data_IF_460509416563
#
_entry.id   IF_460509416563
#
_cell.length_a   1.000
_cell.length_b   1.000
_cell.length_c   1.000
_cell.angle_alpha   90.00
_cell.angle_beta   90.00
_cell.angle_gamma   90.00
#
_symmetry.space_group_name_H-M   'P 1'
#
loop_
_entity.id
_entity.type
_entity.pdbx_description
1 polymer ?
#
# COMPACT_ATOMS: atom_id res chain seq x y z
N UNK A 1 1.32 26.30 14.52
CA UNK A 1 0.79 24.97 14.98
C UNK A 1 0.84 24.26 13.70
N UNK A 2 1.21 22.79 13.83
CA UNK A 2 1.71 21.57 13.38
C UNK A 2 0.25 21.19 12.81
N UNK A 3 -0.11 21.37 11.54
CA UNK A 3 -0.90 21.09 10.73
C UNK A 3 -0.78 19.52 10.43
N UNK A 4 -1.61 18.52 10.06
CA UNK A 4 -1.77 17.65 9.73
C UNK A 4 -3.16 17.82 8.69
N UNK A 5 -2.81 16.85 7.30
CA UNK A 5 -3.82 16.81 6.58
C UNK A 5 -4.99 16.50 6.96
N UNK A 6 -6.43 17.30 6.03
CA UNK A 6 -7.40 17.04 7.01
C UNK A 6 -8.69 16.20 6.52
N UNK A 7 -7.63 14.93 6.15
CA UNK A 7 -8.13 13.79 6.13
C UNK A 7 -8.29 13.11 8.08
N UNK A 8 -7.14 13.35 8.22
CA UNK A 8 -6.76 12.61 9.85
C UNK A 8 -7.89 13.20 10.55
N UNK A 9 -9.03 12.27 11.29
CA UNK A 9 -10.06 12.34 11.76
C UNK A 9 -10.05 11.38 13.26
N UNK A 10 -8.85 11.30 13.51
CA UNK A 10 -9.04 9.89 14.52
C UNK A 10 -7.34 9.95 15.11
N UNK A 11 -7.03 9.23 16.46
CA UNK A 11 -5.52 9.17 16.74
C UNK A 11 -5.15 8.17 16.10
N UNK A 12 -5.65 6.95 15.80
CA UNK A 12 -5.36 5.98 15.01
C UNK A 12 -4.64 6.35 13.51
N UNK A 13 -5.70 7.57 12.90
CA UNK A 13 -5.37 7.70 11.32
C UNK A 13 -4.29 8.82 11.85
N UNK A 14 -4.23 9.51 12.53
CA UNK A 14 -3.01 10.64 13.41
C UNK A 14 -1.65 9.36 13.29
N UNK A 15 -1.43 8.58 13.90
CA UNK A 15 -0.48 7.71 14.38
C UNK A 15 0.03 7.36 12.81
N UNK A 16 -0.64 6.71 12.04
CA UNK A 16 -0.64 6.31 10.45
C UNK A 16 0.40 7.41 9.71
N UNK A 17 -0.96 8.20 10.02
CA UNK A 17 -0.23 10.09 8.75
C UNK A 17 1.06 10.62 9.37
N UNK A 18 1.52 10.58 10.80
CA UNK A 18 2.52 10.82 11.33
C UNK A 18 3.81 10.15 11.13
N UNK A 19 3.15 8.56 10.69
CA UNK A 19 5.03 7.60 11.30
C UNK A 19 4.94 7.20 9.90
N UNK A 20 3.50 6.60 8.72
CA UNK A 20 4.20 5.95 7.71
C UNK A 20 3.49 6.63 6.78
N UNK A 21 2.36 7.00 6.27
CA UNK A 21 1.96 7.57 5.41
C UNK A 21 2.87 8.49 4.83
N UNK A 22 2.96 8.31 3.59
CA UNK A 22 3.88 9.34 2.76
C UNK A 22 5.60 8.74 2.58
N UNK A 23 5.77 8.00 3.83
CA UNK A 23 7.01 7.29 3.93
C UNK A 23 7.30 6.18 2.68
N UNK A 24 8.77 6.65 1.83
CA UNK A 24 9.38 5.90 0.82
C UNK A 24 9.60 4.31 1.65
N UNK A 25 9.15 3.09 0.99
CA UNK A 25 9.28 1.87 1.82
C UNK A 25 9.66 0.66 0.49
N UNK A 26 10.63 -0.44 0.31
CA UNK A 26 11.44 -0.80 -0.30
C UNK A 26 10.93 -2.21 0.60
N UNK A 27 10.72 -2.67 1.55
CA UNK A 27 10.61 -3.64 2.28
C UNK A 27 9.42 -4.53 1.59
N UNK A 28 9.57 -5.49 0.98
CA UNK A 28 8.50 -6.66 0.01
C UNK A 28 7.44 -6.99 0.81
N UNK A 29 7.63 -6.89 2.41
CA UNK A 29 6.93 -7.49 2.77
C UNK A 29 5.65 -6.29 3.73
N UNK A 30 6.31 -5.02 4.02
CA UNK A 30 5.28 -4.11 3.87
C UNK A 30 4.76 -3.90 2.71
N UNK A 31 5.40 -3.49 1.84
CA UNK A 31 4.75 -3.52 0.06
C UNK A 31 3.55 -4.40 0.31
N UNK A 32 4.01 -5.55 0.46
CA UNK A 32 2.49 -7.00 0.40
C UNK A 32 1.52 -6.21 1.08
N UNK A 33 2.28 -6.18 2.63
CA UNK A 33 1.28 -5.62 3.54
C UNK A 33 0.05 -4.56 2.85
N UNK A 34 0.68 -3.77 2.85
CA UNK A 34 -0.14 -2.46 2.52
C UNK A 34 -1.02 -2.31 0.97
N UNK A 35 -0.82 -3.57 -0.19
CA UNK A 35 -1.15 -4.06 -1.63
C UNK A 35 -2.33 -5.16 -1.02
N UNK A 36 -2.43 -5.39 0.32
CA UNK A 36 -3.57 -6.24 0.16
C UNK A 36 -4.41 -5.41 1.40
N UNK A 37 -3.71 -4.51 2.30
CA UNK A 37 -5.14 -3.46 2.94
C UNK A 37 -5.59 -2.72 2.11
N UNK A 38 -4.78 -1.98 1.20
CA UNK A 38 -5.93 -1.31 0.25
C UNK A 38 -6.90 -2.18 -0.84
N UNK A 39 -5.98 -3.28 -0.89
CA UNK A 39 -7.71 -4.27 -1.52
C UNK A 39 -8.87 -4.21 -0.62
N UNK A 40 -8.44 -4.69 0.87
CA UNK A 40 -9.67 -5.24 1.78
C UNK A 40 -10.13 -3.76 1.79
N UNK A 41 -9.88 -2.60 1.61
CA UNK A 41 -10.54 -1.45 2.00
C UNK A 41 -11.48 -1.02 0.63
N UNK A 42 -11.89 -1.49 -0.47
CA UNK A 42 -12.74 -1.90 -1.21
C UNK A 42 -14.18 -1.40 -0.73
N UNK A 43 -14.40 -0.75 -0.93
CA UNK A 43 -15.87 -0.36 -0.37
C UNK A 43 -16.32 -0.34 1.58
N UNK A 44 -14.94 0.42 2.08
CA UNK A 44 -14.84 0.39 3.30
C UNK A 44 -13.90 1.92 3.61
N UNK A 45 -13.90 2.48 4.81
CA UNK A 45 -13.01 3.04 5.92
C UNK A 45 -11.77 2.74 5.66
N UNK A 46 -10.80 3.58 5.48
CA UNK A 46 -9.26 3.27 5.94
C UNK A 46 -9.09 3.49 7.40
N UNK A 47 -10.16 3.99 8.48
CA UNK A 47 -10.30 3.54 9.54
C UNK A 47 -10.41 2.39 9.96
N UNK A 48 -11.49 1.65 9.22
CA UNK A 48 -11.95 0.18 9.83
C UNK A 48 -10.93 -0.76 8.94
N UNK A 49 -9.74 -0.53 8.42
CA UNK A 49 -8.96 -1.66 7.58
C UNK A 49 -7.49 -1.55 9.28
N UNK A 50 -7.29 -0.04 9.52
CA UNK A 50 -6.51 0.31 10.45
C UNK A 50 -6.38 -0.32 11.76
N UNK A 51 -8.05 -0.46 12.21
CA UNK A 51 -8.01 -0.89 13.34
C UNK A 51 -8.37 -2.84 13.21
N UNK A 52 -8.73 -2.66 11.97
CA UNK A 52 -8.25 -4.40 11.95
C UNK A 52 -6.74 -5.05 11.37
N UNK A 53 -6.08 -4.01 11.08
CA UNK A 53 -4.76 -4.46 10.80
C UNK A 53 -3.76 -5.40 11.34
N UNK A 54 -3.58 -5.37 13.04
CA UNK A 54 -3.03 -6.54 14.07
C UNK A 54 -3.69 -7.96 13.57
N UNK A 55 -5.12 -7.76 13.35
CA UNK A 55 -5.86 -8.74 12.94
C UNK A 55 -5.60 -9.41 11.79
N UNK A 56 -5.19 -8.86 10.37
CA UNK A 56 -4.61 -9.20 9.17
C UNK A 56 -3.08 -9.36 9.40
N UNK A 57 -1.95 -9.16 10.20
CA UNK A 57 -1.23 -9.61 10.02
C UNK A 57 -1.64 -10.89 11.15
N UNK A 58 -1.57 -11.26 11.98
CA UNK A 58 -2.18 -12.29 12.32
C UNK A 58 -2.34 -13.46 11.76
N UNK A 59 -3.88 -13.25 10.77
CA UNK A 59 -4.02 -14.04 9.70
C UNK A 59 -3.81 -14.54 8.99
N UNK A 60 -2.66 -13.42 8.25
CA UNK A 60 -1.87 -13.46 7.07
C UNK A 60 -0.59 -13.84 7.44
N UNK A 61 -0.06 -14.46 8.56
CA UNK A 61 1.21 -14.97 9.07
C UNK A 61 2.26 -14.08 9.04
N UNK A 62 1.76 -12.73 9.12
CA UNK A 62 2.54 -11.22 9.48
C UNK A 62 3.04 -10.93 7.97
N UNK A 63 2.35 -11.01 7.38
CA UNK A 63 2.45 -10.77 6.05
C UNK A 63 3.52 -11.13 5.15
N UNK A 64 4.03 -12.62 5.41
CA UNK A 64 5.29 -13.43 5.02
C UNK A 64 4.56 -14.05 3.70
N UNK A 65 4.99 -13.95 2.06
CA UNK A 65 4.75 -13.48 1.01
C UNK A 65 5.00 -15.48 1.07
N UNK A 66 5.53 -16.11 1.35
CA UNK A 66 5.87 -17.26 0.70
C UNK A 66 4.74 -18.24 2.01
N UNK A 67 4.56 -17.69 3.06
CA UNK A 67 3.79 -18.41 4.12
C UNK A 67 2.37 -17.96 3.31
N UNK A 68 1.88 -16.95 3.23
CA UNK A 68 0.78 -16.47 2.92
C UNK A 68 0.17 -17.39 0.97
N UNK A 69 0.96 -17.14 0.38
CA UNK A 69 1.16 -18.35 -0.66
C UNK A 69 0.76 -19.44 -0.87
N UNK A 70 0.99 -20.04 0.63
CA UNK A 70 0.80 -21.43 0.45
C UNK A 70 -0.63 -21.77 1.32
N UNK A 71 -1.06 -20.63 1.58
CA UNK A 71 -2.21 -21.04 2.04
C UNK A 71 -3.33 -21.80 1.67
N UNK A 72 -3.78 -23.25 1.82
CA UNK A 72 -4.51 -23.91 1.96
C UNK A 72 -6.59 -23.46 1.56
N UNK A 73 -7.12 -24.09 1.20
CA UNK A 73 -8.83 -23.92 0.90
C UNK A 73 -9.10 -24.05 2.52
N UNK A 74 -8.88 -25.10 3.57
CA UNK A 74 -9.07 -24.91 4.70
C UNK A 74 -8.41 -23.83 5.62
N UNK A 75 -7.69 -23.01 5.02
CA UNK A 75 -7.23 -22.08 5.76
C UNK A 75 -7.87 -20.80 5.48
N UNK A 76 -8.08 -20.90 3.86
CA UNK A 76 -9.89 -20.02 3.47
C UNK A 76 -10.61 -19.69 4.49
N UNK A 77 -11.03 -20.73 4.37
CA UNK A 77 -12.31 -21.05 5.23
C UNK A 77 -11.98 -20.29 6.80
N UNK A 78 -11.12 -20.91 7.37
CA UNK A 78 -11.36 -20.25 8.46
C UNK A 78 -10.81 -18.76 8.90
N UNK A 79 -10.21 -18.30 7.60
CA UNK A 79 -10.31 -16.97 7.79
C UNK A 79 -11.88 -16.27 7.13
N UNK A 80 -12.78 -16.55 6.48
CA UNK A 80 -13.89 -16.35 6.13
C UNK A 80 -14.72 -16.07 7.50
N UNK A 81 -14.44 -16.76 8.33
CA UNK A 81 -14.92 -16.64 10.10
C UNK A 81 -13.97 -15.89 10.76
N UNK A 82 -13.10 -15.34 10.42
CA UNK A 82 -12.28 -14.59 11.35
C UNK A 82 -12.70 -13.07 11.72
N UNK A 83 -13.03 -12.85 12.94
CA UNK A 83 -13.65 -11.02 12.94
C UNK A 83 -12.79 -10.27 13.15
N UNK A 84 -10.99 -10.45 13.05
CA UNK A 84 -10.31 -9.84 13.28
C UNK A 84 -10.01 -9.39 11.79
N UNK A 85 -10.40 -9.34 10.84
CA UNK A 85 -10.05 -9.03 9.28
C UNK A 85 -11.76 -8.87 8.93
N UNK A 86 -11.66 -8.34 7.40
CA UNK A 86 -12.91 -7.83 7.00
C UNK A 86 -13.29 -9.70 6.45
N UNK A 87 -14.44 -10.10 6.85
CA UNK A 87 -15.20 -11.61 6.67
C UNK A 87 -15.26 -11.45 4.59
N UNK A 88 -15.04 -11.23 3.88
CA UNK A 88 -15.16 -11.15 2.97
C UNK A 88 -13.90 -12.28 1.73
N UNK A 89 -14.70 -13.37 1.23
CA UNK A 89 -13.96 -14.68 0.49
C UNK A 89 -13.41 -14.11 -0.63
N UNK A 90 -13.82 -13.14 -1.30
CA UNK A 90 -12.87 -12.85 -2.52
C UNK A 90 -12.15 -12.54 -2.38
N UNK A 91 -11.78 -11.20 -1.39
CA UNK A 91 -10.22 -10.22 -0.40
C UNK A 91 -9.33 -11.17 -0.22
N UNK A 92 -10.15 -11.99 0.51
CA UNK A 92 -9.05 -13.34 1.38
C UNK A 92 -8.34 -14.29 0.30
N UNK A 93 -9.14 -14.86 -0.54
CA UNK A 93 -8.70 -15.13 -1.76
C UNK A 93 -7.63 -14.65 -2.79
N UNK A 94 -8.21 -13.31 -2.96
CA UNK A 94 -7.63 -12.63 -3.93
C UNK A 94 -6.07 -11.69 -3.21
N UNK A 95 -5.65 -12.17 -1.35
CA UNK A 95 -4.76 -12.05 -0.86
C UNK A 95 -3.87 -13.00 -0.81
N UNK A 96 -4.24 -14.10 -1.64
CA UNK A 96 -3.61 -15.50 -1.30
C UNK A 96 -3.37 -15.51 -2.41
N UNK A 97 -3.80 -15.34 -3.50
CA UNK A 97 -3.84 -15.30 -4.87
C UNK A 97 -2.45 -14.14 -5.29
N UNK A 98 -2.72 -13.04 -4.77
CA UNK A 98 -1.31 -11.93 -4.97
C UNK A 98 -0.11 -12.38 -4.39
N UNK A 99 -0.18 -13.15 -3.53
CA UNK A 99 1.52 -13.93 -2.47
C UNK A 99 1.83 -14.37 -3.64
N UNK A 100 1.17 -15.15 -4.64
CA UNK A 100 1.89 -16.18 -5.49
C UNK A 100 2.07 -15.10 -6.58
N UNK A 101 1.10 -14.48 -7.17
CA UNK A 101 1.88 -12.94 -7.62
C UNK A 101 2.98 -12.49 -7.49
N UNK A 102 3.16 -12.09 -6.35
CA UNK A 102 4.16 -11.27 -5.91
C UNK A 102 5.33 -12.28 -5.86
N UNK A 103 5.33 -13.50 -5.71
CA UNK A 103 6.92 -14.49 -5.78
C UNK A 103 7.66 -14.86 -7.59
N UNK A 104 5.82 -14.37 -8.34
CA UNK A 104 6.55 -14.52 -9.64
C UNK A 104 7.16 -13.05 -10.09
N UNK A 105 6.96 -12.23 -9.48
CA UNK A 105 7.15 -10.27 -9.61
C UNK A 105 8.68 -10.69 -8.66
N UNK A 106 9.27 -11.06 -8.02
CA UNK A 106 10.21 -11.18 -7.68
C UNK A 106 11.10 -12.40 -8.20
N UNK A 107 10.75 -13.26 -8.72
CA UNK A 107 11.70 -13.92 -9.61
C UNK A 107 11.98 -13.32 -11.00
N UNK A 108 11.08 -12.52 -11.51
CA UNK A 108 11.17 -11.52 -12.52
C UNK A 108 12.16 -10.30 -12.54
N UNK A 109 12.08 -9.63 -11.40
CA UNK A 109 12.60 -8.45 -11.26
C UNK A 109 13.50 -8.37 -9.75
N UNK A 110 13.41 -9.22 -9.11
CA UNK A 110 14.40 -9.34 -8.08
C UNK A 110 13.69 -9.26 -6.69
N UNK A 111 12.46 -8.26 -6.63
CA UNK A 111 11.71 -7.74 -5.59
C UNK A 111 11.00 -7.30 -6.04
N UNK A 112 9.40 -7.27 -5.23
CA UNK A 112 8.32 -6.77 -5.43
C UNK A 112 9.17 -4.67 -5.57
N UNK A 113 9.72 -4.46 -4.62
CA UNK A 113 9.50 -3.24 -4.61
C UNK A 113 10.39 -2.85 -5.75
N UNK A 114 11.27 -3.44 -6.62
CA UNK A 114 12.28 -2.97 -7.65
C UNK A 114 10.91 -2.86 -8.45
N UNK A 115 9.88 -3.82 -8.61
CA UNK A 115 8.77 -4.18 -9.62
C UNK A 115 8.10 -2.60 -9.58
N UNK A 116 7.60 -2.17 -8.56
CA UNK A 116 6.47 -1.33 -7.99
C UNK A 116 7.13 0.31 -8.27
N UNK A 117 8.67 0.38 -8.02
CA UNK A 117 8.64 1.38 -7.87
C UNK A 117 9.46 2.15 -9.17
N UNK A 118 9.50 0.97 -10.45
CA UNK A 118 10.11 1.06 -11.64
C UNK A 118 9.01 1.87 -12.35
N UNK A 119 7.70 2.22 -11.97
CA UNK A 119 6.59 3.17 -12.27
C UNK A 119 6.94 4.49 -12.19
N UNK A 120 7.73 4.81 -11.21
CA UNK A 120 8.37 5.98 -10.60
C UNK A 120 9.37 6.30 -10.54
N UNK A 121 10.12 5.72 -11.90
CA UNK A 121 11.61 6.02 -11.85
C UNK A 121 12.40 5.50 -10.80
N UNK A 122 11.89 4.93 -9.85
CA UNK A 122 12.35 4.72 -8.58
C UNK A 122 12.79 6.11 -7.77
N UNK A 123 12.09 7.20 -8.29
CA UNK A 123 11.88 8.47 -7.06
C UNK A 123 10.75 8.74 -6.67
N UNK A 124 10.28 9.33 -5.62
CA UNK A 124 8.94 9.82 -5.17
C UNK A 124 8.67 10.74 -5.78
N UNK A 125 7.03 10.31 -6.35
CA UNK A 125 6.42 12.00 -6.87
C UNK A 125 6.01 12.36 -5.74
N UNK A 126 6.17 14.24 -6.02
CA UNK A 126 5.87 15.25 -5.09
C UNK A 126 5.04 15.81 -5.54
N UNK A 127 3.94 16.03 -5.32
CA UNK A 127 2.50 17.00 -5.05
C UNK A 127 2.53 17.94 -4.22
N UNK A 128 1.80 19.34 -4.62
CA UNK A 128 1.69 20.63 -3.76
C UNK A 128 0.29 20.46 -3.44
N UNK A 129 -0.59 19.99 -2.98
CA UNK A 129 -1.72 20.01 -2.85
C UNK A 129 -2.07 21.19 -1.51
N UNK A 130 -2.85 21.74 -1.83
CA UNK A 130 -3.12 22.80 -0.63
C UNK A 130 -4.66 22.03 -0.24
N UNK A 131 -5.22 21.39 -0.50
CA UNK A 131 -6.48 20.45 0.19
C UNK A 131 -6.44 18.99 -0.40
N UNK A 132 -6.45 17.77 0.33
CA UNK A 132 -6.30 16.60 -0.16
C UNK A 132 -7.54 16.09 -0.98
N UNK A 133 -8.73 16.86 -1.26
CA UNK A 133 -9.53 16.77 -2.38
C UNK A 133 -9.01 17.35 -3.36
N UNK A 134 -7.94 17.51 -3.87
CA UNK A 134 -7.34 18.41 -5.21
C UNK A 134 -6.65 16.81 -5.83
N UNK A 135 -6.27 16.12 -4.79
CA UNK A 135 -5.58 14.71 -5.03
C UNK A 135 -6.82 14.05 -6.08
N UNK A 136 -6.36 13.61 -7.22
CA UNK A 136 -6.73 12.80 -7.62
C UNK A 136 -7.34 11.13 -7.42
N UNK A 137 -8.04 10.48 -7.86
CA UNK A 137 -8.44 9.10 -7.61
C UNK A 137 -7.83 8.18 -7.98
N UNK A 138 -6.66 8.35 -8.95
CA UNK A 138 -6.32 7.41 -9.93
C UNK A 138 -5.33 8.57 -10.76
N UNK A 139 -3.99 8.00 -11.40
CA UNK A 139 -3.05 8.94 -12.34
C UNK A 139 -2.74 8.26 -13.44
N UNK A 140 -2.15 8.23 -14.47
CA UNK A 140 -1.71 7.47 -15.57
C UNK A 140 -0.89 6.39 -14.47
N UNK A 141 0.50 6.82 -14.17
CA UNK A 141 1.46 5.96 -13.63
C UNK A 141 0.49 4.74 -12.49
N UNK A 142 -0.45 5.20 -12.02
CA UNK A 142 -1.18 4.72 -11.25
C UNK A 142 -2.24 3.46 -12.05
N UNK A 143 -2.28 3.99 -12.84
CA UNK A 143 -3.07 3.23 -14.27
C UNK A 143 -2.33 1.92 -14.96
N UNK A 144 -0.91 2.52 -15.12
CA UNK A 144 -0.08 1.82 -15.84
C UNK A 144 0.45 0.45 -14.54
N UNK A 145 0.59 0.75 -12.94
CA UNK A 145 1.07 0.08 -12.46
C UNK A 145 -0.14 -1.19 -11.78
N UNK A 146 -1.34 -0.57 -11.72
CA UNK A 146 -2.54 -1.43 -11.93
C UNK A 146 -2.78 -2.58 -13.40
N UNK A 147 -2.08 -2.08 -14.54
CA UNK A 147 -1.91 -3.04 -15.55
C UNK A 147 -0.90 -3.52 -15.06
N UNK A 148 0.47 -3.02 -14.70
CA UNK A 148 1.32 -4.44 -14.16
C UNK A 148 1.05 -5.31 -13.64
N UNK A 149 0.43 -4.88 -12.40
CA UNK A 149 0.40 -5.80 -11.52
C UNK A 149 -0.89 -6.70 -12.01
N UNK A 150 -1.93 -6.77 -12.63
CA UNK A 150 -3.18 -7.88 -13.35
C UNK A 150 -2.19 -8.27 -14.23
N UNK A 151 -1.22 -7.87 -15.17
CA UNK A 151 -0.82 -8.83 -15.74
C UNK A 151 0.11 -10.03 -14.97
N UNK A 152 0.65 -9.93 -13.74
CA UNK A 152 0.90 -11.34 -12.90
C UNK A 152 -0.32 -12.05 -11.92
N UNK A 153 -1.58 -11.50 -12.31
CA UNK A 153 -3.13 -12.29 -12.08
C UNK A 153 -3.12 -11.79 -10.78
N UNK A 154 -2.70 -10.18 -10.14
CA UNK A 154 -3.26 -9.76 -9.14
C UNK A 154 -5.02 -9.28 -9.37
N UNK A 155 -5.27 -9.17 -8.28
CA UNK A 155 -7.03 -8.63 -7.96
C UNK A 155 -6.85 -8.10 -6.68
N UNK A 156 -8.01 -6.87 -7.13
CA UNK A 156 -8.15 -6.03 -5.99
C UNK A 156 -7.16 -5.16 -6.30
N UNK A 157 -6.77 -4.66 -7.34
CA UNK A 157 -5.44 -3.68 -7.89
C UNK A 157 -6.00 -2.70 -8.86
N UNK A 158 -7.22 -2.19 -8.86
CA UNK A 158 -7.33 -1.07 -9.37
C UNK A 158 -6.60 -0.09 -9.62
N UNK A 159 -7.03 0.87 -10.72
CA UNK A 159 -6.34 2.20 -10.54
C UNK A 159 -6.55 3.14 -9.26
N UNK A 160 -7.67 3.19 -8.38
CA UNK A 160 -7.91 3.98 -7.26
C UNK A 160 -7.18 3.32 -6.43
N UNK A 161 -7.02 2.02 -6.26
CA UNK A 161 -6.55 0.63 -5.23
C UNK A 161 -5.11 1.18 -5.02
N UNK A 162 -4.51 1.10 -6.21
CA UNK A 162 -3.36 1.49 -6.97
C UNK A 162 -2.51 2.57 -6.17
N UNK A 163 -3.29 3.79 -6.99
CA UNK A 163 -2.90 4.95 -6.19
C UNK A 163 -2.72 5.44 -4.61
N UNK A 164 -3.94 4.62 -3.83
CA UNK A 164 -3.41 4.50 -2.40
C UNK A 164 -2.54 3.89 -1.98
N UNK A 165 -2.24 2.68 -2.98
CA UNK A 165 -1.15 2.14 -2.16
C UNK A 165 -0.16 2.70 -2.83
N UNK A 166 0.09 3.66 -3.80
CA UNK A 166 1.62 4.75 -3.98
C UNK A 166 1.57 5.97 -2.71
N UNK A 167 0.51 6.14 -2.50
CA UNK A 167 -0.11 7.44 -0.86
C UNK A 167 0.93 6.68 0.08
N UNK A 168 0.73 5.45 0.59
CA UNK A 168 0.73 4.24 1.77
C UNK A 168 2.38 4.27 1.66
N UNK A 169 2.59 3.72 1.00
CA UNK A 169 4.17 3.40 0.58
C UNK A 169 5.16 4.47 0.02
N UNK A 170 4.57 5.63 -0.15
CA UNK A 170 5.59 6.54 -0.40
C UNK A 170 6.51 7.12 -2.05
N UNK A 171 5.24 6.21 -2.82
CA UNK A 171 5.45 6.31 -4.12
C UNK A 171 5.14 7.83 -4.68
N UNK A 172 4.38 8.60 -3.76
CA UNK A 172 3.76 9.67 -4.24
C UNK A 172 3.75 10.34 -2.81
N UNK A 173 3.77 11.55 -2.96
CA UNK A 173 3.62 12.56 -1.36
C UNK A 173 2.87 13.08 -1.51
N UNK A 174 1.52 12.87 -0.93
CA UNK A 174 0.67 13.74 -1.45
C UNK A 174 0.37 14.41 0.05
N UNK A 175 1.16 14.62 1.47
CA UNK A 175 0.80 15.76 2.28
C UNK A 175 0.33 16.96 1.91
N UNK A 176 -0.60 17.75 2.49
CA UNK A 176 -0.79 18.88 2.15
C UNK A 176 0.41 19.99 2.34
N UNK A 177 0.10 20.85 1.56
CA UNK A 177 1.48 21.66 1.35
C UNK A 177 2.03 22.46 3.03
N UNK A 178 1.01 22.77 3.27
CA UNK A 178 1.28 23.15 5.06
C UNK A 178 1.54 21.60 6.12
N UNK A 179 0.88 20.52 5.61
CA UNK A 179 1.66 19.62 6.32
C UNK A 179 3.02 19.21 7.31
N UNK A 180 2.93 18.93 8.41
CA UNK A 180 4.14 19.22 9.06
C UNK A 180 4.76 17.86 8.56
N UNK A 181 4.39 16.69 8.05
CA UNK A 181 5.47 15.26 7.48
C UNK A 181 5.53 15.48 6.02
N UNK A 182 5.09 16.72 5.26
CA UNK A 182 5.32 16.94 3.88
C UNK A 182 6.81 17.09 3.96
N UNK A 183 7.57 17.95 5.28
CA UNK A 183 9.03 18.39 4.96
C UNK A 183 9.80 17.17 4.87
N UNK A 184 9.79 16.20 6.03
CA UNK A 184 10.26 14.86 6.44
C UNK A 184 9.81 14.03 4.87
N UNK A 185 8.65 13.66 4.19
CA UNK A 185 8.76 12.83 2.99
C UNK A 185 9.44 13.31 2.12
N UNK A 186 9.34 14.60 1.54
CA UNK A 186 10.53 15.57 0.65
C UNK A 186 11.91 15.49 0.94
N UNK A 187 12.40 14.88 1.84
CA UNK A 187 13.96 15.15 2.12
C UNK A 187 14.23 13.50 2.23
N UNK A 188 13.07 12.87 2.57
CA UNK A 188 13.21 11.08 2.31
C UNK A 188 13.38 10.94 0.42
N UNK A 189 12.89 11.61 0.01
CA UNK A 189 12.77 11.33 -1.74
C UNK A 189 13.94 11.65 -2.45
N UNK A 190 14.45 13.22 -1.47
CA UNK A 190 15.84 12.96 -2.08
C UNK A 190 16.90 12.32 -1.72
N UNK A 191 16.79 11.60 -0.62
CA UNK A 191 17.62 10.07 -0.44
C UNK A 191 17.80 9.12 -1.57
N UNK A 192 16.37 8.78 -1.54
CA UNK A 192 16.48 7.66 -2.57
C UNK A 192 16.58 8.49 -4.03
N UNK A 193 16.19 9.22 -4.62
CA UNK A 193 17.17 9.58 -5.56
C UNK A 193 18.82 9.60 -5.59
N UNK A 194 19.30 10.10 -4.43
CA UNK A 194 20.80 10.24 -4.25
C UNK A 194 21.14 8.90 -4.71
N UNK A 195 20.39 7.49 -4.14
CA UNK A 195 21.03 6.20 -4.27
C UNK A 195 21.11 5.81 -5.76
N UNK A 196 20.10 6.46 -6.16
CA UNK A 196 19.97 6.08 -7.74
C UNK A 196 21.34 6.26 -8.56
N UNK A 197 22.21 7.37 -8.22
CA UNK A 197 22.65 7.97 -8.75
C UNK A 197 24.74 7.64 -8.22
N UNK A 198 25.29 6.85 -7.27
CA UNK A 198 25.97 6.20 -7.28
C UNK A 198 25.93 4.82 -7.12
#
# INVERSE_FOLDING_TARGET
MTERCNWVSSEALAHYHDTEWGVPSRDDRHLFEMLVLEGAQAGLSWSTILNKRAGYRRAFADFDIDKVARFTPKQVEALVLDEGIVRHRGKIEAAVNNARAVQQIQAEHGSLANFVWSFVDQTPIQNGWTSYKQAPASTEVSDALSKGLKRYGCKFVGSTICYAFMQAVGMVNDHEANCMCRARCVALAKKERNRKAG
#
